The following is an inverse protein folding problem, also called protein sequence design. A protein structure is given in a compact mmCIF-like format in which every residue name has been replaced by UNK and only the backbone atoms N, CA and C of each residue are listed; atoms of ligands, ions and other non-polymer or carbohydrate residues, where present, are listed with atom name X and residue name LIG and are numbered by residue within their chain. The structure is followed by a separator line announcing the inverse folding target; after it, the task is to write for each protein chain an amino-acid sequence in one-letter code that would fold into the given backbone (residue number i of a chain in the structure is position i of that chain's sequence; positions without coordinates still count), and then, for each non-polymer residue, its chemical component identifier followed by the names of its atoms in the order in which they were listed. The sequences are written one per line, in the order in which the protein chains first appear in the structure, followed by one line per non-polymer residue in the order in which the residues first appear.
data_IF_465189454721
#
_entry.id   IF_465189454721
#
_cell.length_a   1.000
_cell.length_b   1.000
_cell.length_c   1.000
_cell.angle_alpha   90.00
_cell.angle_beta   90.00
_cell.angle_gamma   90.00
#
_symmetry.space_group_name_H-M   'P 1'
#
loop_
_entity.id
_entity.type
_entity.pdbx_description
1 polymer ?
#
# COMPACT_ATOMS: atom_id res chain seq x y z
N UNK A 1 -8.78 1.70 16.61
CA UNK A 1 -8.46 1.49 15.62
C UNK A 1 -9.07 1.03 14.11
N UNK A 2 -8.37 1.53 13.16
CA UNK A 2 -9.40 2.33 12.12
C UNK A 2 -9.06 1.08 11.16
N UNK A 3 -10.26 0.36 10.32
CA UNK A 3 -9.97 -0.29 9.10
C UNK A 3 -9.66 0.66 7.72
N UNK A 4 -8.74 0.25 7.07
CA UNK A 4 -7.85 1.53 5.86
C UNK A 4 -8.08 0.06 4.51
N UNK A 5 -8.55 0.71 3.90
CA UNK A 5 -8.45 0.18 2.13
C UNK A 5 -7.40 0.70 1.71
N UNK A 6 -6.26 -0.37 0.83
CA UNK A 6 -4.83 0.56 0.50
C UNK A 6 -5.32 -0.01 -0.78
N UNK A 7 -5.30 0.71 -1.39
CA UNK A 7 -5.34 0.53 -3.19
C UNK A 7 -3.94 0.98 -4.01
N UNK A 8 -2.90 -0.10 -4.50
CA UNK A 8 -1.73 -0.35 -5.27
C UNK A 8 -2.10 -0.41 -6.62
N UNK A 9 -1.78 0.23 -7.64
CA UNK A 9 -1.03 -0.17 -8.70
C UNK A 9 -0.08 -0.08 -9.31
N UNK A 10 0.66 -1.32 -9.36
CA UNK A 10 1.91 -2.12 -9.50
C UNK A 10 1.90 -2.19 -10.88
N UNK A 11 2.47 -1.53 -12.07
CA UNK A 11 2.74 -2.00 -13.28
C UNK A 11 1.55 -2.25 -14.25
N UNK A 12 0.00 -1.62 -13.52
CA UNK A 12 -1.06 -1.99 -14.37
C UNK A 12 -1.84 -2.77 -13.58
N UNK A 13 -1.12 -3.53 -12.62
CA UNK A 13 -1.98 -4.37 -11.80
C UNK A 13 -2.96 -3.59 -10.26
N UNK A 14 -3.71 -3.67 -10.23
CA UNK A 14 -4.49 -3.16 -9.01
C UNK A 14 -4.64 -3.98 -8.03
N UNK A 15 -3.58 -4.07 -6.80
CA UNK A 15 -3.77 -4.58 -5.87
C UNK A 15 -4.74 -3.41 -4.70
N UNK A 16 -5.82 -4.41 -4.32
CA UNK A 16 -6.73 -3.80 -3.26
C UNK A 16 -6.51 -4.68 -1.93
N UNK A 17 -5.68 -4.06 -0.94
CA UNK A 17 -5.76 -4.52 0.30
C UNK A 17 -6.35 -3.69 1.30
N UNK A 18 -6.77 -4.65 2.57
CA UNK A 18 -7.68 -4.37 3.83
C UNK A 18 -6.71 -4.46 4.77
N UNK A 19 -6.39 -3.47 5.82
CA UNK A 19 -5.35 -3.19 7.30
C UNK A 19 -6.05 -2.32 8.14
N UNK A 20 -5.59 -2.88 9.49
CA UNK A 20 -6.50 -2.26 10.65
C UNK A 20 -4.86 -1.40 11.36
N UNK A 21 -5.05 -0.29 11.13
CA UNK A 21 -4.15 0.17 11.60
C UNK A 21 -4.53 1.83 12.98
N UNK A 22 -3.92 2.46 13.18
CA UNK A 22 -3.90 3.78 14.15
C UNK A 22 -4.01 4.98 13.50
N UNK A 23 -3.36 5.02 12.17
CA UNK A 23 -3.16 5.97 10.99
C UNK A 23 -3.01 5.83 9.38
N UNK A 24 -3.27 6.76 8.57
CA UNK A 24 -3.43 6.30 7.14
C UNK A 24 -1.94 6.10 6.99
N UNK A 25 -0.84 6.76 7.93
CA UNK A 25 0.66 6.42 7.51
C UNK A 25 1.18 4.90 8.41
N UNK A 26 0.59 4.57 9.25
CA UNK A 26 0.69 3.32 9.56
C UNK A 26 0.12 2.31 8.67
N UNK A 27 -1.29 2.38 7.87
CA UNK A 27 -1.93 1.89 7.36
C UNK A 27 -1.09 1.38 5.83
N UNK A 28 -0.50 2.74 5.31
CA UNK A 28 0.11 2.51 3.85
C UNK A 28 1.57 1.47 4.49
N UNK A 29 2.35 1.96 5.39
CA UNK A 29 3.39 0.85 5.86
C UNK A 29 2.96 -0.32 5.74
N UNK A 30 1.92 -0.69 6.45
CA UNK A 30 1.63 -2.62 6.58
C UNK A 30 1.21 -2.86 5.40
N UNK A 31 0.55 -1.99 4.67
CA UNK A 31 -0.39 -2.69 3.09
C UNK A 31 1.05 -2.97 2.13
N UNK A 32 1.82 -1.62 2.52
CA UNK A 32 2.62 -1.85 1.52
C UNK A 32 4.05 -2.93 1.67
N UNK A 33 4.55 -3.18 2.79
CA UNK A 33 5.18 -4.59 3.16
C UNK A 33 4.05 -5.74 2.87
N UNK A 34 2.86 -5.98 2.86
CA UNK A 34 1.91 -7.09 2.38
C UNK A 34 1.95 -6.98 0.84
N UNK A 35 2.11 -6.06 0.47
CA UNK A 35 2.15 -5.79 -1.08
C UNK A 35 3.86 -6.57 -1.63
N UNK A 36 4.67 -5.52 -0.84
CA UNK A 36 6.13 -6.43 -0.77
C UNK A 36 6.25 -8.12 -1.10
N UNK A 37 5.27 -9.28 -0.06
CA UNK A 37 5.52 -9.96 0.39
C UNK A 37 4.47 -11.41 -0.32
N UNK A 38 3.71 -10.19 -1.31
CA UNK A 38 2.68 -10.97 -2.25
C UNK A 38 3.55 -10.90 -3.40
N UNK A 39 3.96 -10.09 -3.97
CA UNK A 39 4.62 -9.75 -5.18
C UNK A 39 5.95 -10.58 -5.54
N UNK A 40 6.62 -10.79 -4.15
CA UNK A 40 8.02 -11.42 -4.46
C UNK A 40 9.10 -10.14 -4.17
N UNK A 41 8.50 -9.04 -4.19
CA UNK A 41 9.60 -7.81 -4.62
C UNK A 41 10.10 -7.28 -3.57
N UNK A 42 11.13 -6.76 -3.75
CA UNK A 42 11.87 -5.68 -2.29
C UNK A 42 11.36 -4.82 -1.58
N UNK A 43 10.74 -3.97 -0.76
CA UNK A 43 9.97 -3.26 -0.16
C UNK A 43 10.64 -1.85 -0.66
N UNK A 44 11.70 -1.89 -0.68
CA UNK A 44 12.33 -0.61 -1.44
C UNK A 44 11.98 -0.10 -2.86
N UNK A 45 11.81 -1.27 -3.71
CA UNK A 45 11.65 -1.07 -5.17
C UNK A 45 9.92 -0.19 -5.16
N UNK A 46 9.20 -0.92 -3.88
CA UNK A 46 7.70 -0.64 -3.66
C UNK A 46 7.55 0.91 -3.16
N UNK A 47 8.41 1.16 -2.48
CA UNK A 47 8.82 2.53 -1.77
C UNK A 47 9.03 3.61 -2.61
N UNK A 48 10.38 3.40 -3.62
CA UNK A 48 10.80 4.07 -4.79
C UNK A 48 9.67 4.38 -5.82
N UNK A 49 8.84 3.39 -5.96
CA UNK A 49 7.69 3.70 -6.96
C UNK A 49 6.30 4.34 -6.35
N UNK A 50 5.82 3.99 -5.19
CA UNK A 50 4.89 4.52 -4.58
C UNK A 50 5.26 5.91 -3.65
N UNK A 51 6.19 6.26 -3.47
CA UNK A 51 6.53 7.77 -2.93
C UNK A 51 6.68 8.94 -3.92
N UNK A 52 6.95 8.28 -5.36
CA UNK A 52 7.64 9.09 -6.46
C UNK A 52 5.93 9.44 -6.76
N UNK A 53 4.93 8.16 -7.15
CA UNK A 53 3.72 8.58 -7.92
C UNK A 53 2.51 8.45 -6.89
N UNK A 54 1.84 9.43 -6.43
CA UNK A 54 0.54 9.81 -5.52
C UNK A 54 -0.39 8.88 -5.97
N UNK A 55 -0.81 9.11 -8.07
CA UNK A 55 -1.72 8.34 -8.38
C UNK A 55 -1.88 6.73 -8.46
N UNK A 56 -0.69 5.99 -8.21
CA UNK A 56 -0.64 4.54 -8.16
C UNK A 56 -0.51 4.15 -6.57
N UNK A 57 -0.99 4.90 -5.56
CA UNK A 57 -2.09 4.63 -4.30
C UNK A 57 -2.69 5.00 -3.91
N UNK A 58 -3.61 4.48 -3.21
CA UNK A 58 -4.30 5.45 -2.38
C UNK A 58 -4.79 4.52 -1.03
N UNK A 59 -5.38 5.30 0.04
CA UNK A 59 -5.34 5.06 1.26
C UNK A 59 -6.76 5.78 1.83
N UNK A 60 -8.04 5.02 1.98
CA UNK A 60 -8.90 5.19 2.37
C UNK A 60 -9.81 4.77 3.82
N UNK A 61 -10.15 5.46 4.60
CA UNK A 61 -10.84 4.92 5.82
C UNK A 61 -11.73 4.15 5.97
N UNK A 62 -12.56 3.15 6.27
CA UNK A 62 -13.47 2.40 5.59
C UNK A 62 -14.28 2.81 6.81
#
# INVERSE_FOLDING_TARGET
MNVYECIYNWKGEVHTLFTSARSKVQAKGNTMRRLADQLGVNLGILRKEFDGQKDNWKVVEK
#
